data_IF_844627496966
#
_entry.id   IF_844627496966
#
_cell.length_a   1.000
_cell.length_b   1.000
_cell.length_c   1.000
_cell.angle_alpha   90.00
_cell.angle_beta   90.00
_cell.angle_gamma   90.00
#
_symmetry.space_group_name_H-M   'P 1'
#
loop_
_entity.id
_entity.type
_entity.pdbx_description
1 polymer ?
#
# COMPACT_ATOMS: atom_id res chain seq x y z
N UNK A 1 1.26 -18.35 -14.53
CA UNK A 1 2.13 -17.64 -13.41
C UNK A 1 1.58 -18.12 -11.86
N UNK A 2 2.60 -18.68 -10.94
CA UNK A 2 2.35 -18.83 -10.19
C UNK A 2 1.52 -18.07 -8.99
N UNK A 3 0.37 -18.35 -8.02
CA UNK A 3 -0.22 -17.21 -7.24
C UNK A 3 1.11 -16.90 -6.52
N UNK A 4 2.22 -16.96 -5.87
CA UNK A 4 3.13 -16.56 -5.35
C UNK A 4 3.95 -15.29 -6.46
N UNK A 5 4.21 -15.45 -7.85
CA UNK A 5 4.89 -14.77 -8.31
C UNK A 5 3.96 -13.64 -8.67
N UNK A 6 2.33 -13.64 -8.69
CA UNK A 6 1.85 -12.91 -8.80
C UNK A 6 1.03 -11.85 -7.37
N UNK A 7 1.46 -12.87 -5.97
CA UNK A 7 1.87 -11.45 -5.18
C UNK A 7 3.11 -10.80 -5.21
N UNK A 8 3.85 -11.10 -5.43
CA UNK A 8 5.27 -10.74 -5.55
C UNK A 8 5.14 -9.69 -6.28
N UNK A 9 4.65 -9.56 -7.82
CA UNK A 9 4.73 -8.53 -8.58
C UNK A 9 3.74 -7.75 -8.03
N UNK A 10 2.29 -7.85 -7.47
CA UNK A 10 1.24 -6.95 -7.21
C UNK A 10 2.00 -6.18 -5.92
N UNK A 11 2.62 -7.04 -5.17
CA UNK A 11 2.95 -6.39 -3.50
C UNK A 11 4.12 -5.00 -4.09
N UNK A 12 5.18 -5.74 -5.19
CA UNK A 12 5.89 -4.75 -5.82
C UNK A 12 5.24 -3.43 -6.46
N UNK A 13 4.64 -3.42 -7.16
CA UNK A 13 3.64 -2.84 -7.79
C UNK A 13 3.29 -1.65 -7.24
N UNK A 14 2.23 -2.33 -5.80
CA UNK A 14 1.79 -1.61 -5.17
C UNK A 14 2.71 -0.40 -4.14
N UNK A 15 3.72 -1.21 -3.82
CA UNK A 15 4.77 -0.52 -2.81
C UNK A 15 5.18 0.69 -3.89
N UNK A 16 5.62 0.92 -5.15
CA UNK A 16 6.20 2.10 -6.32
C UNK A 16 4.67 2.88 -5.90
N UNK A 17 3.68 2.24 -6.18
CA UNK A 17 2.17 3.39 -6.08
C UNK A 17 2.45 4.36 -4.76
N UNK A 18 2.56 3.65 -3.85
CA UNK A 18 2.65 4.54 -2.67
C UNK A 18 4.34 5.28 -2.77
N UNK A 19 4.86 4.94 -2.76
CA UNK A 19 6.60 5.75 -2.81
C UNK A 19 6.16 7.04 -3.68
N UNK A 20 5.67 6.32 -4.71
CA UNK A 20 5.70 7.21 -5.68
C UNK A 20 4.68 8.82 -5.72
N UNK A 21 3.44 8.17 -5.46
CA UNK A 21 2.03 8.89 -4.86
C UNK A 21 2.56 9.73 -3.33
N UNK A 22 3.18 9.75 -2.47
CA UNK A 22 4.12 10.28 -1.37
C UNK A 22 4.64 11.20 -2.14
N UNK A 23 5.89 11.28 -3.00
CA UNK A 23 6.64 12.07 -4.01
C UNK A 23 6.20 13.40 -4.60
N UNK A 24 5.03 12.79 -5.09
CA UNK A 24 4.39 13.48 -6.35
C UNK A 24 3.44 14.57 -5.35
N UNK A 25 2.91 14.22 -4.07
CA UNK A 25 1.76 14.66 -3.46
C UNK A 25 2.98 16.33 -2.77
N UNK A 26 4.27 16.23 -2.22
CA UNK A 26 4.86 16.95 -2.06
C UNK A 26 5.70 17.99 -2.92
N UNK A 27 5.60 17.62 -4.73
CA UNK A 27 5.83 18.15 -5.63
C UNK A 27 4.95 19.21 -5.81
N UNK A 28 3.58 19.02 -5.54
CA UNK A 28 2.32 19.79 -5.98
C UNK A 28 2.25 20.90 -5.19
N UNK A 29 3.08 20.40 -3.80
CA UNK A 29 3.24 21.77 -2.72
C UNK A 29 1.71 21.40 -1.97
N UNK A 30 1.28 20.45 -1.46
CA UNK A 30 -0.19 20.01 -0.52
C UNK A 30 0.73 20.22 0.52
N UNK A 31 -0.80 20.79 1.15
CA UNK A 31 -0.73 21.12 2.59
C UNK A 31 -1.11 19.58 3.43
N UNK A 32 0.02 19.72 5.00
CA UNK A 32 0.33 18.29 5.37
C UNK A 32 -1.06 17.62 5.73
N UNK A 33 -2.18 18.64 6.13
CA UNK A 33 -3.35 17.13 6.18
C UNK A 33 -3.79 16.58 4.78
N UNK A 34 -3.33 17.29 3.66
CA UNK A 34 -3.65 16.64 2.15
C UNK A 34 -3.01 15.46 1.98
N UNK A 35 -1.09 15.92 2.16
CA UNK A 35 -0.71 15.19 1.97
C UNK A 35 -0.69 13.21 2.86
N UNK A 36 -0.88 13.51 4.09
CA UNK A 36 -0.92 12.40 4.95
C UNK A 36 -2.85 11.64 4.61
N UNK A 37 -3.74 12.27 4.72
CA UNK A 37 -4.97 11.52 3.49
C UNK A 37 -4.56 10.77 2.12
N UNK A 38 -4.10 11.55 1.63
CA UNK A 38 -3.86 11.10 -0.01
C UNK A 38 -2.75 9.72 0.41
N UNK A 39 -1.44 10.03 1.12
CA UNK A 39 -0.57 8.55 1.60
C UNK A 39 -1.42 7.58 2.26
N UNK A 40 -2.57 8.09 3.45
CA UNK A 40 -3.10 6.87 3.86
C UNK A 40 -4.43 6.07 2.95
N UNK A 41 -4.71 6.94 1.88
CA UNK A 41 -5.81 6.33 0.85
C UNK A 41 -5.13 5.37 0.24
N UNK A 42 -3.79 5.85 -0.59
CA UNK A 42 -2.99 4.85 -1.30
C UNK A 42 -2.56 3.17 -0.30
N UNK A 43 -2.23 3.48 0.74
CA UNK A 43 -1.73 2.39 1.43
C UNK A 43 -3.18 1.68 2.16
N UNK A 44 -3.85 2.54 2.17
CA UNK A 44 -5.33 1.51 2.23
C UNK A 44 -6.28 0.46 1.00
N UNK A 45 -6.25 1.32 0.09
CA UNK A 45 -7.32 1.04 -1.10
C UNK A 45 -6.56 -0.33 -1.75
N UNK A 46 -5.58 -0.48 -2.05
CA UNK A 46 -4.85 -2.06 -2.54
C UNK A 46 -5.52 -2.93 -1.58
N UNK A 47 -4.76 -3.05 -0.82
CA UNK A 47 -4.72 -4.25 0.12
C UNK A 47 -6.23 -4.20 0.82
N UNK A 48 -7.21 -3.11 1.25
CA UNK A 48 -9.09 -3.22 1.13
C UNK A 48 -9.13 -4.11 -0.12
N UNK A 49 -9.38 -3.54 -1.27
CA UNK A 49 -9.89 -4.11 -2.34
C UNK A 49 -9.26 -5.50 -2.39
N UNK A 50 -7.60 -6.13 -2.11
CA UNK A 50 -7.90 -8.02 -2.09
C UNK A 50 -8.38 -8.05 -1.17
N UNK A 51 -8.70 -7.49 0.15
CA UNK A 51 -9.37 -8.23 0.96
C UNK A 51 -10.68 -8.81 1.08
N UNK A 52 -11.49 -7.50 0.23
CA UNK A 52 -12.65 -7.69 -0.14
C UNK A 52 -13.07 -8.80 -1.04
N UNK A 53 -11.64 -9.18 -2.15
CA UNK A 53 -11.78 -9.80 -3.03
C UNK A 53 -11.76 -11.80 -2.35
N UNK A 54 -11.10 -11.54 -1.29
CA UNK A 54 -10.75 -12.53 -0.32
C UNK A 54 -12.00 -13.06 0.36
N UNK A 55 -12.44 -12.10 1.05
CA UNK A 55 -13.99 -12.59 1.61
C UNK A 55 -15.05 -13.05 0.60
N UNK A 56 -14.91 -12.40 -1.00
CA UNK A 56 -16.06 -13.06 -1.78
C UNK A 56 -15.49 -14.53 -2.01
N UNK A 57 -14.67 -14.85 -2.04
CA UNK A 57 -14.49 -16.69 -2.10
C UNK A 57 -15.07 -17.10 -1.25
N UNK A 58 -15.51 -16.77 -0.05
CA UNK A 58 -16.01 -17.63 1.06
C UNK A 58 -15.27 -18.90 1.40
N UNK A 59 -13.93 -18.77 1.24
CA UNK A 59 -12.76 -20.19 1.90
C UNK A 59 -11.94 -19.73 2.65
N UNK A 60 -12.15 -20.04 4.39
CA UNK A 60 -11.50 -20.32 5.06
C UNK A 60 -10.08 -20.13 5.46
N UNK A 61 -9.88 -21.59 4.65
CA UNK A 61 -8.47 -21.64 4.46
C UNK A 61 -7.72 -20.80 3.61
N UNK A 62 -8.33 -20.16 2.63
CA UNK A 62 -7.71 -18.88 1.66
C UNK A 62 -7.70 -17.82 2.66
N UNK A 63 -8.46 -17.57 3.95
CA UNK A 63 -8.86 -15.98 4.37
C UNK A 63 -7.68 -16.31 5.62
N UNK A 64 -7.22 -17.58 6.07
CA UNK A 64 -6.56 -17.70 7.00
C UNK A 64 -4.79 -17.67 6.62
N UNK A 65 -4.96 -18.27 5.59
CA UNK A 65 -3.36 -17.73 4.82
C UNK A 65 -3.00 -16.72 4.10
N UNK A 66 -3.70 -16.16 3.44
CA UNK A 66 -3.69 -14.65 3.14
C UNK A 66 -3.67 -13.88 3.66
N UNK A 67 -4.86 -13.59 4.69
CA UNK A 67 -5.13 -12.33 5.56
C UNK A 67 -4.05 -11.77 6.30
N UNK A 68 -3.10 -12.72 7.15
CA UNK A 68 -1.67 -12.21 7.65
C UNK A 68 -1.18 -11.56 6.66
N UNK A 69 -1.06 -11.70 5.33
CA UNK A 69 -0.46 -11.41 4.27
C UNK A 69 -0.72 -9.64 4.18
N UNK A 70 -1.87 -9.89 3.96
CA UNK A 70 -2.34 -8.57 3.29
C UNK A 70 -2.33 -7.77 4.75
N UNK A 71 -2.17 -7.81 5.69
CA UNK A 71 -2.07 -7.26 7.13
C UNK A 71 -0.61 -6.93 6.87
N UNK A 72 0.61 -7.45 6.29
CA UNK A 72 1.57 -7.39 6.56
C UNK A 72 1.91 -6.05 5.11
N UNK A 73 1.15 -6.39 4.20
CA UNK A 73 1.06 -5.49 2.75
C UNK A 73 0.89 -4.03 3.12
N UNK A 74 -0.75 -3.67 4.18
CA UNK A 74 -1.14 -2.70 4.77
C UNK A 74 0.30 -2.23 5.58
N UNK A 75 1.30 -3.07 6.56
CA UNK A 75 2.19 -1.98 7.41
C UNK A 75 3.09 -1.41 6.93
N UNK A 76 3.54 -2.37 5.79
CA UNK A 76 4.84 -2.41 4.54
C UNK A 76 4.43 -1.16 4.24
N UNK A 77 3.64 -0.92 3.59
CA UNK A 77 2.95 0.39 2.73
C UNK A 77 2.86 1.64 3.61
N UNK A 78 2.48 1.65 4.93
CA UNK A 78 2.49 2.29 6.02
C UNK A 78 4.01 3.14 6.39
N UNK A 79 4.74 1.92 6.55
CA UNK A 79 6.20 2.48 6.72
C UNK A 79 6.84 2.90 5.39
N UNK A 80 6.67 2.18 4.49
CA UNK A 80 7.32 2.92 3.45
C UNK A 80 7.04 4.33 2.86
N UNK A 81 5.51 4.57 3.39
CA UNK A 81 4.76 6.21 3.06
C UNK A 81 5.57 6.99 3.82
N UNK A 82 6.05 6.51 5.13
CA UNK A 82 6.23 7.34 6.05
C UNK A 82 7.62 7.85 6.05
N UNK A 83 8.60 6.92 5.68
CA UNK A 83 9.84 6.84 5.22
C UNK A 83 10.35 7.94 3.89
N UNK A 84 9.32 7.24 3.05
CA UNK A 84 9.67 8.22 1.68
C UNK A 84 8.82 10.02 2.38
N UNK A 85 8.12 10.67 3.14
CA UNK A 85 7.66 11.73 3.19
C UNK A 85 9.01 12.11 4.12
N UNK A 86 9.50 11.42 5.15
CA UNK A 86 10.68 12.03 5.59
C UNK A 86 11.95 11.89 4.90
N UNK A 87 12.08 11.15 3.78
CA UNK A 87 13.42 11.47 2.83
C UNK A 87 12.68 12.43 2.38
N UNK A 88 11.77 12.65 1.32
CA UNK A 88 11.38 13.52 0.20
C UNK A 88 11.35 15.16 1.02
N UNK A 89 11.11 14.74 2.11
CA UNK A 89 11.34 16.51 3.10
C UNK A 89 12.52 17.25 2.89
N UNK A 90 13.97 15.94 2.83
CA UNK A 90 15.23 16.22 3.04
C UNK A 90 15.51 16.85 1.49
N UNK A 91 15.31 15.86 0.63
CA UNK A 91 15.78 16.31 -0.82
C UNK A 91 14.84 17.07 -1.68
N UNK A 92 13.64 17.47 -1.42
CA UNK A 92 12.46 18.47 -1.88
C UNK A 92 12.19 19.18 -1.21
#
# INVERSE_FOLDING_TARGET
MNVVTLFLLVGSIYLVIVAYGVVRTRKRGLPARLRLTAAAIQVVIVPAAMFVALLLTRDQAMIAAWGPVLAMLLLAGTFLAICTDIVAKRVL
#
